data_IF_659736131031
#
_entry.id   IF_659736131031
#
_cell.length_a   1.000
_cell.length_b   1.000
_cell.length_c   1.000
_cell.angle_alpha   90.00
_cell.angle_beta   90.00
_cell.angle_gamma   90.00
#
_symmetry.space_group_name_H-M   'P 1'
#
loop_
_entity.id
_entity.type
_entity.pdbx_description
1 polymer ?
#
# COMPACT_ATOMS: atom_id res chain seq x y z
N UNK A 1 -8.41 -23.78 13.01
CA UNK A 1 -9.29 -22.68 13.53
C UNK A 1 -9.02 -21.56 13.12
N UNK A 2 -9.30 -21.87 11.67
CA UNK A 2 -10.32 -20.46 11.07
C UNK A 2 -10.08 -19.88 10.62
N UNK A 3 -8.85 -19.57 9.92
CA UNK A 3 -8.76 -18.26 8.35
C UNK A 3 -9.60 -18.09 7.86
N UNK A 4 -10.83 -18.04 7.92
CA UNK A 4 -12.04 -17.92 7.22
C UNK A 4 -12.30 -16.73 6.68
N UNK A 5 -11.81 -15.71 6.30
CA UNK A 5 -12.38 -14.29 6.13
C UNK A 5 -11.56 -13.44 5.10
N UNK A 6 -11.52 -13.83 3.48
CA UNK A 6 -10.90 -12.90 3.14
C UNK A 6 -11.35 -13.37 1.58
N UNK A 7 -12.44 -13.82 1.58
CA UNK A 7 -13.53 -13.80 0.47
C UNK A 7 -14.71 -13.11 1.58
N UNK A 8 -15.07 -12.09 0.79
CA UNK A 8 -16.37 -11.52 1.07
C UNK A 8 -17.88 -12.01 0.49
N UNK A 9 -18.49 -12.57 1.41
CA UNK A 9 -19.28 -13.36 0.79
C UNK A 9 -20.20 -13.57 -0.52
N UNK A 10 -19.94 -12.57 -1.00
CA UNK A 10 -20.45 -12.14 -2.52
C UNK A 10 -19.31 -12.70 -3.71
N UNK A 11 -18.12 -13.20 -3.14
CA UNK A 11 -16.91 -13.34 -4.57
C UNK A 11 -16.48 -12.35 -5.32
N UNK A 12 -16.75 -10.89 -4.65
CA UNK A 12 -16.27 -9.71 -5.22
C UNK A 12 -15.30 -9.12 -4.40
N UNK A 13 -13.82 -8.77 -5.25
CA UNK A 13 -12.41 -8.83 -4.71
C UNK A 13 -12.61 -7.07 -3.35
N UNK A 14 -12.07 -7.88 -1.93
CA UNK A 14 -12.52 -6.86 -0.73
C UNK A 14 -11.94 -5.13 -1.76
N UNK A 15 -12.75 -4.29 -1.19
CA UNK A 15 -13.20 -3.48 -1.85
C UNK A 15 -11.65 -2.82 -0.94
N UNK A 16 -10.81 -3.01 -0.17
CA UNK A 16 -9.92 -2.19 0.51
C UNK A 16 -8.40 -2.65 0.24
N UNK A 17 -8.76 -3.62 -0.39
CA UNK A 17 -7.12 -4.52 -1.46
C UNK A 17 -7.26 -3.73 -2.82
N UNK A 18 -8.51 -3.51 -3.37
CA UNK A 18 -8.52 -2.44 -4.54
C UNK A 18 -8.18 -0.82 -4.35
N UNK A 19 -8.38 -0.47 -3.40
CA UNK A 19 -7.83 0.73 -2.82
C UNK A 19 -6.63 0.75 -2.98
N UNK A 20 -6.13 -0.26 -1.84
CA UNK A 20 -4.57 -0.37 -2.26
C UNK A 20 -3.66 -1.42 -3.51
N UNK A 21 -4.36 -2.07 -4.39
CA UNK A 21 -3.46 -2.05 -5.29
C UNK A 21 -3.61 -0.16 -6.55
N UNK A 22 -4.75 0.09 -5.77
CA UNK A 22 -5.04 1.27 -7.03
C UNK A 22 -3.74 2.21 -6.26
N UNK A 23 -3.71 2.28 -5.19
CA UNK A 23 -2.98 3.65 -4.37
C UNK A 23 -1.50 3.33 -4.81
N UNK A 24 -1.29 2.15 -5.03
CA UNK A 24 0.47 1.80 -5.20
C UNK A 24 0.51 1.85 -6.75
N UNK A 25 -0.52 1.54 -7.41
CA UNK A 25 -0.04 1.70 -9.11
C UNK A 25 -0.42 3.16 -9.43
N UNK A 26 -0.71 3.90 -8.36
CA UNK A 26 -0.81 5.30 -8.66
C UNK A 26 0.56 5.81 -8.40
N UNK A 27 1.40 5.41 -6.97
CA UNK A 27 2.53 6.04 -6.51
C UNK A 27 3.64 5.38 -7.25
N UNK A 28 4.09 4.31 -7.78
CA UNK A 28 4.81 3.72 -8.69
C UNK A 28 4.81 4.36 -10.10
N UNK A 29 3.73 4.78 -10.50
CA UNK A 29 3.54 5.62 -11.80
C UNK A 29 4.15 7.14 -11.35
N UNK A 30 4.01 7.69 -10.92
CA UNK A 30 4.83 9.03 -10.02
C UNK A 30 6.11 8.75 -9.43
N UNK A 31 6.38 7.92 -9.16
CA UNK A 31 8.18 7.12 -8.80
C UNK A 31 8.87 6.65 -10.21
N UNK A 32 8.26 6.60 -11.12
CA UNK A 32 8.33 5.98 -12.48
C UNK A 32 8.87 7.42 -13.29
N UNK A 33 7.87 8.07 -13.01
CA UNK A 33 7.98 9.87 -13.73
C UNK A 33 9.00 10.63 -12.78
N UNK A 34 9.52 10.74 -11.86
CA UNK A 34 10.35 11.85 -11.06
C UNK A 34 11.57 11.04 -11.73
N UNK A 35 12.24 12.09 -11.90
CA UNK A 35 13.72 12.50 -12.48
C UNK A 35 14.70 12.62 -11.69
N UNK A 36 14.71 13.22 -10.40
CA UNK A 36 15.33 13.50 -9.37
C UNK A 36 16.06 12.39 -8.70
N UNK A 37 17.40 12.98 -8.73
CA UNK A 37 18.15 11.51 -8.12
C UNK A 37 17.56 11.02 -6.94
N UNK A 38 17.17 9.66 -6.70
CA UNK A 38 17.12 8.46 -5.22
C UNK A 38 17.49 7.73 -4.87
N UNK A 39 18.48 8.14 -4.05
CA UNK A 39 19.52 7.16 -3.83
C UNK A 39 18.60 5.87 -3.54
N UNK A 40 18.15 5.67 -2.77
CA UNK A 40 17.42 4.49 -2.23
C UNK A 40 15.67 3.80 -3.42
N UNK A 41 15.53 4.62 -4.44
CA UNK A 41 14.30 4.14 -5.23
C UNK A 41 14.27 2.73 -5.77
N UNK A 42 15.04 2.02 -5.77
CA UNK A 42 14.83 0.64 -6.09
C UNK A 42 13.99 -0.08 -4.82
N UNK A 43 14.57 0.40 -3.52
CA UNK A 43 14.22 -0.01 -2.21
C UNK A 43 12.78 0.01 -2.35
N UNK A 44 12.18 1.80 -2.33
CA UNK A 44 11.20 2.24 -2.38
C UNK A 44 10.09 1.24 -3.56
N UNK A 45 10.18 1.05 -4.88
CA UNK A 45 10.10 0.20 -5.73
C UNK A 45 9.51 -1.30 -5.15
N UNK A 46 10.36 -2.06 -4.86
CA UNK A 46 10.39 -2.85 -4.21
C UNK A 46 9.20 -3.19 -2.94
N UNK A 47 9.40 -2.46 -2.32
CA UNK A 47 8.57 -2.41 -0.72
C UNK A 47 7.20 -1.99 -1.55
N UNK A 48 6.79 -0.67 -2.67
CA UNK A 48 5.49 -1.00 -2.93
C UNK A 48 5.33 -2.28 -3.60
N UNK A 49 5.58 -3.18 -4.35
CA UNK A 49 5.52 -4.18 -4.68
C UNK A 49 5.52 -5.02 -3.86
N UNK A 50 5.87 -5.12 -2.85
CA UNK A 50 5.29 -6.27 -1.45
C UNK A 50 4.26 -5.41 -0.83
N UNK A 51 3.45 -4.22 -0.53
CA UNK A 51 2.55 -3.56 -0.07
C UNK A 51 1.57 -4.68 -1.13
N UNK A 52 1.52 -4.39 -2.46
CA UNK A 52 0.62 -5.08 -3.52
C UNK A 52 0.45 -6.47 -3.05
N UNK A 53 1.48 -7.60 -3.42
CA UNK A 53 1.54 -8.49 -2.59
C UNK A 53 0.79 -8.97 -1.42
N UNK A 54 1.12 -8.36 -0.68
CA UNK A 54 0.38 -8.48 0.69
C UNK A 54 -0.88 -8.22 0.88
N UNK A 55 -1.57 -7.17 0.05
CA UNK A 55 -3.23 -7.07 -0.39
C UNK A 55 -3.54 -7.86 -0.86
N UNK A 56 -3.10 -8.48 -1.98
CA UNK A 56 -3.36 -9.79 -3.08
C UNK A 56 -3.88 -11.01 -2.19
N UNK A 57 -2.64 -11.44 -1.36
CA UNK A 57 -2.73 -12.28 -0.28
C UNK A 57 -3.94 -12.90 0.42
N UNK A 58 -4.74 -11.44 0.68
CA UNK A 58 -5.75 -11.72 1.26
C UNK A 58 -5.94 -10.44 2.57
N UNK A 59 -5.81 -11.22 3.67
CA UNK A 59 -5.88 -10.26 5.47
C UNK A 59 -4.36 -9.64 5.68
N UNK A 60 -3.92 -8.89 5.45
CA UNK A 60 -2.71 -8.25 5.20
C UNK A 60 -2.95 -7.37 6.84
N UNK A 61 -1.71 -8.01 7.54
CA UNK A 61 -1.21 -7.67 9.21
C UNK A 61 -1.20 -6.15 9.08
N UNK A 62 -2.14 -5.38 9.42
CA UNK A 62 -2.13 -4.07 8.93
C UNK A 62 -0.74 -3.15 10.27
N UNK A 63 -0.26 -4.20 11.00
CA UNK A 63 1.41 -3.82 11.50
C UNK A 63 2.29 -3.68 10.06
N UNK A 64 2.22 -5.02 9.86
CA UNK A 64 3.17 -5.26 8.62
C UNK A 64 2.92 -3.80 7.27
N UNK A 65 1.74 -3.84 6.80
CA UNK A 65 1.39 -2.78 5.79
C UNK A 65 2.00 -1.21 6.60
N UNK A 66 1.61 -0.89 7.50
CA UNK A 66 2.45 -0.02 7.98
C UNK A 66 3.98 0.25 8.20
N UNK A 67 4.53 -0.59 8.83
CA UNK A 67 6.05 -1.16 8.67
C UNK A 67 5.96 -0.77 6.72
N UNK A 68 6.01 -1.60 6.14
CA UNK A 68 6.31 -1.28 5.00
C UNK A 68 6.32 0.45 4.40
N UNK A 69 5.17 0.96 4.96
CA UNK A 69 5.12 2.44 4.08
C UNK A 69 6.14 3.14 4.83
N UNK A 70 6.31 3.05 6.12
CA UNK A 70 7.98 3.38 6.92
C UNK A 70 8.98 3.29 6.44
N UNK A 71 9.10 1.94 5.30
CA UNK A 71 10.17 1.71 4.53
C UNK A 71 10.42 3.04 3.23
N UNK A 72 8.88 2.96 3.01
CA UNK A 72 9.32 3.54 1.60
C UNK A 72 9.41 5.04 2.11
N UNK A 73 8.56 5.64 2.97
CA UNK A 73 8.98 7.13 3.44
C UNK A 73 10.35 7.39 3.94
N UNK A 74 11.24 6.03 4.70
CA UNK A 74 12.64 6.49 4.67
C UNK A 74 13.40 6.74 3.32
N UNK A 75 13.16 5.78 2.60
CA UNK A 75 13.50 5.48 1.20
C UNK A 75 13.45 7.07 0.39
N UNK A 76 12.20 7.37 0.48
CA UNK A 76 11.98 8.28 -1.02
C UNK A 76 12.70 10.02 0.25
N UNK A 77 12.39 9.69 1.45
CA UNK A 77 12.65 10.48 1.95
C UNK A 77 11.27 12.38 2.35
N UNK A 78 11.70 12.93 2.46
CA UNK A 78 10.72 14.13 2.24
C UNK A 78 10.81 15.39 0.69
N UNK A 79 10.40 14.46 -0.09
CA UNK A 79 9.80 14.33 -1.34
C UNK A 79 8.26 14.81 -1.88
N UNK A 80 8.52 15.83 -1.63
CA UNK A 80 7.00 17.08 -1.98
C UNK A 80 5.97 16.10 -2.55
N UNK A 81 7.09 16.08 -3.93
CA UNK A 81 6.31 15.69 -5.41
C UNK A 81 5.72 14.39 -5.50
N UNK A 82 6.25 13.53 -4.02
CA UNK A 82 6.04 12.31 -3.81
C UNK A 82 4.67 11.96 -2.96
N UNK A 83 4.26 13.38 -1.78
CA UNK A 83 3.92 13.35 -0.81
C UNK A 83 1.95 12.67 -1.08
N UNK A 84 1.43 13.43 -2.30
CA UNK A 84 0.10 12.77 -2.24
C UNK A 84 0.07 11.29 -2.89
N UNK A 85 0.85 10.74 -3.60
CA UNK A 85 0.52 9.22 -3.87
C UNK A 85 0.36 8.70 -2.66
N UNK A 86 1.55 8.92 -1.86
CA UNK A 86 1.98 8.38 -0.31
C UNK A 86 1.04 8.49 0.75
N UNK A 87 0.62 9.22 0.52
CA UNK A 87 -0.63 9.78 1.52
C UNK A 87 -2.24 9.20 1.14
N UNK A 88 -2.36 9.06 -0.25
CA UNK A 88 -2.78 7.65 -1.01
C UNK A 88 -3.06 6.23 -0.36
N UNK A 89 -1.68 5.85 -0.03
CA UNK A 89 -1.59 4.56 -0.21
C UNK A 89 -1.35 4.38 1.71
N UNK A 90 -1.22 5.25 2.82
CA UNK A 90 -1.60 5.17 3.84
C UNK A 90 -2.97 5.70 4.12
N UNK A 91 -3.92 6.33 3.39
CA UNK A 91 -5.07 6.19 3.60
C UNK A 91 -6.05 4.53 3.33
N UNK A 92 -5.46 4.20 2.10
CA UNK A 92 -5.81 2.90 1.43
C UNK A 92 -5.36 1.42 2.77
N UNK A 93 -4.33 2.22 3.36
CA UNK A 93 -4.08 0.77 4.71
C UNK A 93 -5.09 1.44 6.18
N UNK A 94 -5.06 2.29 6.37
CA UNK A 94 -6.13 2.61 7.27
C UNK A 94 -7.35 1.95 7.57
N UNK A 95 -7.98 1.59 6.05
CA UNK A 95 -8.59 0.67 5.64
C UNK A 95 -8.67 -0.64 6.05
N UNK A 96 -7.71 -0.85 6.58
CA UNK A 96 -8.00 -2.01 7.08
C UNK A 96 -7.48 -2.51 8.73
N UNK A 97 -6.92 -0.89 9.47
CA UNK A 97 -7.52 -0.75 10.43
C UNK A 97 -8.56 -0.39 11.19
N UNK A 98 -9.50 0.31 10.36
CA UNK A 98 -10.91 0.49 10.90
C UNK A 98 -11.43 -0.83 10.62
N UNK A 99 -12.53 -0.69 12.02
CA UNK A 99 -14.12 -1.70 11.94
C UNK A 99 -14.74 -1.32 11.10
N UNK A 100 -14.84 -2.81 10.33
CA UNK A 100 -16.43 -2.54 8.96
C UNK A 100 -17.42 -1.62 9.42
N UNK A 101 -17.60 -0.76 9.26
CA UNK A 101 -19.09 0.41 9.20
C UNK A 101 -20.09 -0.68 9.12
N UNK A 102 -20.32 -1.61 10.23
CA UNK A 102 -21.59 -2.44 9.79
C UNK A 102 -23.14 -2.26 9.27
#
# INVERSE_FOLDING_TARGET
MAARAAVDDDGTLDPRVTALRVAVARCRRELAGYRGNLPDRHIAEDELSALAAAADAGVPDVLRLRRGLLVIAGALGSVSALAGALTEVRRAIELFGSPRPQ
#
